data_IF_972031407571
#
_entry.id   IF_972031407571
#
_cell.length_a   1.000
_cell.length_b   1.000
_cell.length_c   1.000
_cell.angle_alpha   90.00
_cell.angle_beta   90.00
_cell.angle_gamma   90.00
#
_symmetry.space_group_name_H-M   'P 1'
#
loop_
_entity.id
_entity.type
_entity.pdbx_description
1 polymer ?
#
# COMPACT_ATOMS: atom_id res chain seq x y z
N UNK A 1 0.88 -51.51 12.02
CA UNK A 1 0.05 -51.03 12.49
C UNK A 1 -0.76 -49.77 11.12
N UNK A 2 -1.86 -50.64 11.51
CA UNK A 2 -3.17 -50.51 10.04
C UNK A 2 -3.05 -48.96 10.55
N UNK A 3 -3.39 -48.30 9.07
CA UNK A 3 -3.71 -47.07 8.94
C UNK A 3 -5.31 -46.96 8.75
N UNK A 4 -5.19 -46.08 9.72
CA UNK A 4 -6.88 -45.75 9.98
C UNK A 4 -7.14 -45.01 8.31
N UNK A 5 -8.25 -45.35 7.96
CA UNK A 5 -8.70 -44.97 6.74
C UNK A 5 -9.98 -44.35 6.63
N UNK A 6 -11.10 -44.87 7.19
CA UNK A 6 -12.06 -44.37 8.16
C UNK A 6 -12.40 -43.86 9.47
N UNK A 7 -13.00 -43.11 10.06
CA UNK A 7 -13.92 -43.45 11.72
C UNK A 7 -14.97 -42.60 11.24
N UNK A 8 -15.89 -42.78 12.41
CA UNK A 8 -17.54 -42.44 12.26
C UNK A 8 -17.54 -42.32 14.03
N UNK A 9 -17.81 -41.39 13.84
CA UNK A 9 -18.51 -40.77 15.64
C UNK A 9 -20.02 -40.89 15.49
N UNK A 10 -20.88 -41.70 16.14
CA UNK A 10 -21.89 -41.17 16.54
C UNK A 10 -22.51 -41.30 17.65
N UNK A 11 -23.94 -40.75 18.21
CA UNK A 11 -24.45 -40.34 19.58
C UNK A 11 -25.17 -41.81 20.28
N UNK A 12 -25.29 -41.96 21.24
CA UNK A 12 -26.34 -43.09 21.80
C UNK A 12 -27.61 -43.19 20.97
N UNK A 13 -28.14 -42.64 20.39
CA UNK A 13 -29.15 -42.79 19.39
C UNK A 13 -28.82 -43.26 17.96
N UNK A 14 -27.40 -43.84 17.53
CA UNK A 14 -26.92 -43.91 16.31
C UNK A 14 -26.86 -42.60 15.35
N UNK A 15 -27.13 -41.84 15.84
CA UNK A 15 -26.78 -40.44 14.51
C UNK A 15 -25.45 -40.45 14.67
N UNK A 16 -24.86 -40.40 13.02
CA UNK A 16 -24.02 -39.91 13.00
C UNK A 16 -23.77 -37.88 13.57
N UNK A 17 -22.59 -38.24 14.10
CA UNK A 17 -21.92 -36.69 14.24
C UNK A 17 -20.66 -36.08 13.82
N UNK A 18 -19.77 -37.29 13.31
CA UNK A 18 -18.68 -37.13 12.81
C UNK A 18 -18.32 -38.51 11.78
N UNK A 19 -18.11 -37.69 10.58
CA UNK A 19 -17.01 -38.93 10.06
C UNK A 19 -16.27 -38.40 8.93
N UNK A 20 -14.75 -39.12 9.26
CA UNK A 20 -13.54 -38.84 8.90
C UNK A 20 -13.08 -40.04 7.77
N UNK A 21 -13.24 -39.59 6.56
CA UNK A 21 -12.30 -40.52 5.35
C UNK A 21 -11.04 -40.02 5.01
N UNK A 22 -9.76 -40.90 4.94
CA UNK A 22 -8.70 -40.15 4.30
C UNK A 22 -8.72 -40.19 2.65
N UNK A 23 -8.31 -39.01 2.60
CA UNK A 23 -8.62 -38.52 1.20
C UNK A 23 -8.25 -39.34 0.39
N UNK A 24 -8.80 -39.68 -0.64
CA UNK A 24 -7.74 -40.44 -1.31
C UNK A 24 -6.65 -39.72 -1.85
N UNK A 25 -5.30 -40.31 -2.06
CA UNK A 25 -4.26 -40.09 -2.74
C UNK A 25 -4.68 -39.45 -4.15
N UNK A 26 -5.23 -38.36 -4.12
CA UNK A 26 -5.03 -37.55 -5.83
C UNK A 26 -3.39 -37.56 -6.29
N UNK A 27 -3.13 -38.52 -7.10
CA UNK A 27 -1.83 -38.62 -7.77
C UNK A 27 -1.93 -37.12 -8.90
N UNK A 28 -1.18 -36.39 -8.44
CA UNK A 28 -1.20 -35.21 -8.73
C UNK A 28 -0.66 -35.72 -10.43
N UNK A 29 -1.36 -35.26 -11.74
CA UNK A 29 -0.83 -35.97 -13.11
C UNK A 29 -0.10 -35.42 -13.31
N UNK A 30 -0.01 -33.30 -13.60
CA UNK A 30 0.95 -33.11 -13.75
C UNK A 30 1.12 -31.50 -12.38
N UNK A 31 2.20 -31.12 -12.16
CA UNK A 31 2.48 -30.45 -11.17
C UNK A 31 2.44 -28.81 -12.49
N UNK A 32 1.55 -27.99 -11.83
CA UNK A 32 1.54 -26.86 -12.76
C UNK A 32 2.94 -26.47 -13.26
N UNK A 33 2.59 -25.78 -14.15
CA UNK A 33 4.26 -25.25 -14.85
C UNK A 33 4.52 -24.29 -13.54
N UNK A 34 5.81 -24.04 -13.53
CA UNK A 34 6.50 -22.99 -12.67
C UNK A 34 5.92 -21.49 -13.29
N UNK A 35 5.24 -20.28 -12.56
CA UNK A 35 5.54 -18.98 -12.64
C UNK A 35 6.70 -18.85 -13.14
N UNK A 36 6.92 -18.32 -14.65
CA UNK A 36 8.43 -17.88 -15.17
C UNK A 36 8.77 -16.37 -14.26
N UNK A 37 9.97 -16.43 -13.89
CA UNK A 37 10.81 -15.42 -13.35
C UNK A 37 10.01 -13.70 -13.58
N UNK A 38 10.20 -13.26 -12.99
CA UNK A 38 9.80 -12.06 -13.05
C UNK A 38 10.69 -10.68 -13.91
N UNK A 39 10.72 -10.58 -15.38
CA UNK A 39 11.13 -9.65 -15.81
C UNK A 39 13.07 -8.97 -15.64
N UNK A 40 13.51 -9.23 -16.37
CA UNK A 40 14.82 -8.04 -15.77
C UNK A 40 14.62 -6.54 -16.10
N UNK A 41 15.29 -5.76 -15.45
CA UNK A 41 15.02 -4.08 -15.69
C UNK A 41 15.30 -4.05 -17.33
N UNK A 42 16.12 -4.94 -18.35
CA UNK A 42 16.24 -4.70 -19.40
C UNK A 42 15.36 -5.12 -20.15
N UNK A 43 14.60 -5.57 -19.87
CA UNK A 43 13.63 -6.70 -20.66
C UNK A 43 12.43 -5.45 -20.90
N UNK A 44 12.07 -4.54 -19.76
CA UNK A 44 11.18 -4.01 -20.13
C UNK A 44 11.72 -2.53 -20.64
N UNK A 45 11.12 -1.96 -21.49
CA UNK A 45 10.51 -0.51 -22.33
C UNK A 45 10.57 0.24 -21.56
N UNK A 46 8.96 0.75 -21.15
CA UNK A 46 8.83 1.84 -20.74
C UNK A 46 8.80 2.10 -18.93
N UNK A 47 8.86 3.27 -19.01
CA UNK A 47 8.43 4.09 -17.00
C UNK A 47 7.60 2.91 -16.04
N UNK A 48 6.34 3.21 -17.49
CA UNK A 48 5.27 2.49 -16.53
C UNK A 48 5.46 1.15 -16.61
N UNK A 49 6.26 0.22 -17.48
CA UNK A 49 6.18 -0.85 -16.88
C UNK A 49 6.75 -1.35 -16.17
N UNK A 50 7.93 -0.80 -15.83
CA UNK A 50 8.75 -0.85 -14.55
C UNK A 50 7.97 -0.52 -13.03
N UNK A 51 7.21 0.53 -13.46
CA UNK A 51 6.34 0.66 -12.32
C UNK A 51 5.40 0.05 -12.30
N UNK A 52 4.67 -0.64 -12.68
CA UNK A 52 3.70 -1.58 -12.97
C UNK A 52 4.26 -3.08 -12.15
N UNK A 53 5.70 -3.47 -12.65
CA UNK A 53 6.07 -4.44 -12.43
C UNK A 53 7.01 -4.23 -10.97
N UNK A 54 7.67 -3.17 -10.42
CA UNK A 54 7.89 -2.74 -8.85
C UNK A 54 6.47 -2.93 -7.86
N UNK A 55 5.16 -2.64 -8.28
CA UNK A 55 4.15 -2.46 -7.39
C UNK A 55 3.55 -3.85 -7.44
N UNK A 56 3.83 -4.65 -8.35
CA UNK A 56 3.82 -6.39 -8.18
C UNK A 56 4.40 -6.72 -7.28
N UNK A 57 5.77 -6.88 -7.65
CA UNK A 57 6.56 -7.36 -6.54
C UNK A 57 6.50 -6.99 -5.08
N UNK A 58 5.95 -5.65 -5.01
CA UNK A 58 6.09 -5.19 -3.71
C UNK A 58 4.22 -5.97 -2.86
N UNK A 59 3.27 -6.14 -3.75
CA UNK A 59 2.06 -6.80 -3.65
C UNK A 59 2.67 -7.98 -3.23
N UNK A 60 3.31 -9.10 -3.97
CA UNK A 60 3.33 -10.59 -3.65
C UNK A 60 4.61 -10.51 -2.94
N UNK A 61 5.49 -9.43 -2.09
CA UNK A 61 6.96 -9.21 -1.18
C UNK A 61 7.38 -10.22 -1.36
N UNK A 62 8.00 -10.55 -2.59
CA UNK A 62 9.03 -11.28 -2.92
C UNK A 62 10.09 -10.74 -2.64
N UNK A 63 11.48 -11.75 -1.37
CA UNK A 63 12.13 -11.15 -0.58
C UNK A 63 13.11 -11.35 -1.36
N UNK A 64 13.70 -11.91 -2.27
CA UNK A 64 14.57 -11.56 -3.63
C UNK A 64 14.90 -10.05 -4.29
N UNK A 65 14.01 -10.04 -4.65
CA UNK A 65 13.89 -8.76 -5.34
C UNK A 65 13.16 -7.59 -4.54
N UNK A 66 13.84 -6.10 -4.84
CA UNK A 66 13.48 -4.86 -4.56
C UNK A 66 12.47 -4.12 -5.25
N UNK A 67 11.46 -4.14 -4.86
CA UNK A 67 10.61 -2.69 -5.36
C UNK A 67 11.15 -1.32 -6.07
N UNK A 68 11.97 -0.76 -5.07
CA UNK A 68 12.48 0.05 -5.35
C UNK A 68 13.98 0.03 -6.58
N UNK A 69 14.36 -1.07 -6.76
CA UNK A 69 14.85 -1.20 -7.98
C UNK A 69 14.15 -0.61 -9.61
N UNK A 70 13.36 -1.08 -9.77
CA UNK A 70 12.23 -0.79 -10.63
C UNK A 70 11.87 0.40 -11.01
N UNK A 71 11.56 0.97 -9.58
CA UNK A 71 11.20 2.49 -9.33
C UNK A 71 12.14 3.63 -9.74
N UNK A 72 13.61 3.17 -9.09
CA UNK A 72 14.39 3.99 -9.54
C UNK A 72 14.93 3.82 -11.11
N UNK A 73 14.75 3.00 -11.58
CA UNK A 73 15.05 2.85 -13.11
C UNK A 73 14.26 3.29 -13.77
N UNK A 74 12.51 3.38 -13.60
CA UNK A 74 11.51 4.11 -14.38
C UNK A 74 12.12 5.50 -14.00
N UNK A 75 12.53 6.39 -12.82
CA UNK A 75 12.90 7.63 -13.00
C UNK A 75 14.16 8.01 -13.82
N UNK A 76 14.90 7.30 -13.70
CA UNK A 76 16.14 7.23 -14.62
C UNK A 76 16.17 7.10 -16.03
N UNK A 77 14.93 6.65 -16.44
CA UNK A 77 14.33 6.88 -18.41
C UNK A 77 13.30 7.96 -18.04
N UNK A 78 12.40 8.10 -17.32
CA UNK A 78 11.82 9.13 -17.23
C UNK A 78 11.33 9.47 -15.86
N UNK A 79 12.07 11.28 -15.45
CA UNK A 79 12.22 11.84 -14.19
C UNK A 79 11.31 12.48 -13.90
N UNK A 80 10.01 12.53 -14.58
CA UNK A 80 8.63 12.94 -14.27
C UNK A 80 7.98 12.27 -14.03
N UNK A 81 7.83 10.49 -13.79
CA UNK A 81 7.25 10.01 -13.93
C UNK A 81 6.55 9.95 -13.01
N UNK A 82 5.16 10.29 -12.40
CA UNK A 82 4.65 10.69 -11.11
C UNK A 82 4.28 9.61 -10.23
N UNK A 83 3.78 8.25 -11.09
CA UNK A 83 3.87 7.09 -10.27
C UNK A 83 4.86 6.37 -9.85
N UNK A 84 5.95 6.62 -10.71
CA UNK A 84 7.32 6.44 -9.59
C UNK A 84 7.49 7.26 -8.46
N UNK A 85 7.54 8.50 -8.36
CA UNK A 85 7.92 9.34 -7.67
C UNK A 85 7.23 8.96 -6.19
N UNK A 86 6.62 8.58 -6.31
CA UNK A 86 5.07 8.41 -5.50
C UNK A 86 5.57 7.56 -4.71
N UNK A 87 5.87 6.17 -5.24
CA UNK A 87 6.17 4.84 -4.96
C UNK A 87 7.17 4.78 -4.23
N UNK A 88 8.34 5.35 -4.91
CA UNK A 88 9.76 5.15 -4.61
C UNK A 88 9.49 6.61 -3.27
N UNK A 89 8.92 7.55 -2.84
CA UNK A 89 8.56 8.13 -1.84
C UNK A 89 7.76 7.57 -0.56
N UNK A 90 7.11 6.50 -0.91
CA UNK A 90 7.04 6.05 -0.06
C UNK A 90 7.47 5.23 0.69
N UNK A 91 8.04 4.23 -0.12
CA UNK A 91 9.52 3.35 0.13
C UNK A 91 10.33 4.16 1.38
N UNK A 92 10.76 5.15 0.36
CA UNK A 92 12.14 5.64 0.81
C UNK A 92 11.51 6.16 2.61
N UNK A 93 9.89 6.45 2.73
CA UNK A 93 9.67 6.90 4.22
C UNK A 93 9.55 5.89 5.34
N UNK A 94 8.89 4.57 4.32
CA UNK A 94 9.17 3.21 5.27
C UNK A 94 9.60 2.67 5.83
N UNK A 95 11.36 2.77 5.02
CA UNK A 95 12.48 2.98 5.37
C UNK A 95 12.97 3.73 6.64
N UNK A 96 12.78 4.56 6.85
CA UNK A 96 12.80 5.45 7.94
C UNK A 96 14.07 6.42 7.39
N UNK A 97 13.93 7.28 6.20
CA UNK A 97 14.32 8.25 5.25
C UNK A 97 13.41 9.45 5.04
N UNK A 98 13.20 10.05 6.16
CA UNK A 98 11.56 10.94 5.30
C UNK A 98 12.39 12.00 4.55
N UNK A 99 13.65 12.31 5.00
CA UNK A 99 14.18 13.35 3.80
C UNK A 99 14.40 13.52 2.91
N UNK A 100 14.48 11.79 2.32
CA UNK A 100 14.60 11.67 0.73
C UNK A 100 13.25 11.96 0.24
N UNK A 101 12.43 11.05 1.21
CA UNK A 101 10.77 10.60 0.72
C UNK A 101 10.15 12.54 0.29
N UNK A 102 10.74 13.21 1.64
CA UNK A 102 10.27 14.61 0.85
C UNK A 102 10.81 15.34 -0.45
N UNK A 103 12.16 14.83 -0.48
CA UNK A 103 13.11 15.29 -2.34
C UNK A 103 11.80 14.79 -3.22
N UNK A 104 11.53 13.62 -3.12
CA UNK A 104 11.26 12.94 -4.39
C UNK A 104 9.83 13.39 -4.16
N UNK A 105 8.69 13.72 -3.05
CA UNK A 105 7.36 14.39 -3.22
C UNK A 105 7.18 15.29 -3.32
N UNK A 106 8.75 16.46 -3.21
CA UNK A 106 8.56 17.84 -4.09
C UNK A 106 8.77 17.73 -5.17
N UNK A 107 9.24 16.69 -5.71
CA UNK A 107 9.04 16.60 -6.99
C UNK A 107 8.09 16.71 -7.83
N UNK A 108 7.48 15.30 -7.13
CA UNK A 108 6.16 15.07 -7.99
C UNK A 108 5.15 16.12 -7.78
N UNK A 109 4.89 16.78 -6.56
CA UNK A 109 4.53 18.58 -6.46
C UNK A 109 4.56 19.31 -7.55
N UNK A 110 6.04 19.47 -7.73
CA UNK A 110 6.33 20.18 -9.34
C UNK A 110 5.61 19.53 -10.43
N UNK A 111 5.19 18.64 -10.47
CA UNK A 111 5.42 17.85 -11.81
C UNK A 111 3.43 17.99 -11.90
N UNK A 112 2.86 17.54 -10.93
CA UNK A 112 1.44 17.95 -10.78
C UNK A 112 1.22 19.20 -11.21
N UNK A 113 2.04 19.99 -10.46
CA UNK A 113 1.21 21.53 -10.41
C UNK A 113 1.51 22.34 -11.76
N UNK A 114 2.42 21.77 -12.42
CA UNK A 114 2.62 22.82 -13.60
C UNK A 114 1.59 22.69 -14.73
N UNK A 115 0.61 21.55 -14.26
CA UNK A 115 -0.68 22.01 -15.67
C UNK A 115 -2.12 21.51 -14.90
N UNK A 116 -2.08 21.54 -13.43
CA UNK A 116 -3.15 21.44 -12.89
C UNK A 116 -2.69 22.21 -10.99
N UNK A 117 -3.37 23.09 -10.35
CA UNK A 117 -3.21 23.62 -9.46
C UNK A 117 -3.83 22.91 -8.13
N UNK A 118 -5.29 21.83 -8.65
CA UNK A 118 -6.29 20.89 -7.86
C UNK A 118 -5.98 19.87 -8.50
N UNK A 119 -4.85 19.10 -8.31
CA UNK A 119 -4.95 17.58 -8.65
C UNK A 119 -6.05 16.51 -8.02
N UNK A 120 -6.82 16.05 -9.53
CA UNK A 120 -7.96 15.23 -8.68
C UNK A 120 -7.84 14.23 -7.46
N UNK A 121 -6.30 13.57 -7.51
CA UNK A 121 -5.92 12.45 -6.19
C UNK A 121 -5.42 13.49 -4.95
N UNK A 122 -5.67 13.44 -3.71
CA UNK A 122 -5.47 13.44 -2.54
C UNK A 122 -4.15 12.38 -1.85
N UNK A 123 -3.82 11.41 -3.12
CA UNK A 123 -2.30 10.99 -2.55
C UNK A 123 -1.05 11.30 -2.60
N UNK A 124 -1.33 12.64 -2.92
CA UNK A 124 0.39 13.10 -2.85
C UNK A 124 0.14 14.08 -1.46
N UNK A 125 -0.86 15.06 -1.68
CA UNK A 125 -1.00 15.78 -0.44
C UNK A 125 -0.97 14.95 0.90
N UNK A 126 -1.31 13.85 0.70
CA UNK A 126 -1.71 12.59 2.14
C UNK A 126 -0.03 12.12 2.32
N UNK A 127 0.58 11.74 1.13
CA UNK A 127 2.08 11.32 1.43
C UNK A 127 3.00 12.31 2.13
N UNK A 128 2.54 13.60 1.40
CA UNK A 128 3.37 14.96 2.03
C UNK A 128 2.85 15.22 3.54
N UNK A 129 1.91 14.94 3.80
CA UNK A 129 1.10 15.04 5.13
C UNK A 129 2.02 14.12 6.31
N UNK A 130 2.02 12.43 5.76
CA UNK A 130 2.83 11.55 6.25
C UNK A 130 4.25 11.86 6.04
N UNK A 131 4.94 12.47 5.44
CA UNK A 131 6.37 12.56 5.71
C UNK A 131 6.78 14.08 6.31
N UNK A 132 5.70 14.86 6.45
CA UNK A 132 5.84 16.11 7.52
C UNK A 132 5.82 15.67 9.14
N UNK A 133 4.87 14.34 9.03
CA UNK A 133 4.63 14.03 10.67
C UNK A 133 6.35 13.49 10.67
N UNK A 134 6.45 12.39 10.47
CA UNK A 134 7.94 12.26 9.84
C UNK A 134 9.10 12.88 10.50
N UNK A 135 9.19 14.26 9.61
CA UNK A 135 9.89 15.41 9.86
C UNK A 135 9.60 16.38 11.08
N UNK A 136 8.60 16.05 11.91
CA UNK A 136 8.15 16.59 13.04
C UNK A 136 7.90 17.75 12.69
N UNK A 137 6.97 18.31 11.57
CA UNK A 137 6.43 19.07 11.89
C UNK A 137 4.82 18.81 11.41
N UNK A 138 4.28 19.10 12.64
CA UNK A 138 2.65 18.77 13.20
C UNK A 138 1.53 19.62 12.48
N UNK A 139 2.47 21.16 12.44
CA UNK A 139 1.35 21.86 11.92
C UNK A 139 1.14 21.52 10.24
N UNK A 140 2.60 21.62 9.28
CA UNK A 140 2.45 21.52 8.37
C UNK A 140 2.15 20.16 7.53
N UNK A 141 2.11 19.15 8.62
CA UNK A 141 1.21 18.01 8.04
C UNK A 141 -0.12 18.06 8.36
N UNK A 142 -0.85 18.85 9.30
CA UNK A 142 -2.19 18.83 9.33
C UNK A 142 -2.89 19.73 7.86
N UNK A 143 -2.39 20.86 7.53
CA UNK A 143 -2.32 21.38 6.52
C UNK A 143 -1.98 20.60 4.94
N UNK A 144 -1.55 19.65 5.37
CA UNK A 144 -1.09 18.85 3.98
C UNK A 144 -2.47 17.61 4.02
N UNK A 145 -2.60 16.88 5.35
CA UNK A 145 -3.88 16.19 4.80
C UNK A 145 -5.52 16.78 4.58
N UNK A 146 -5.55 18.08 5.65
CA UNK A 146 -6.77 18.64 5.39
C UNK A 146 -6.88 19.03 3.84
N UNK A 147 -5.69 19.32 3.24
CA UNK A 147 -5.68 19.58 1.15
C UNK A 147 -6.02 18.22 1.42
N UNK A 148 -5.66 17.18 0.93
CA UNK A 148 -5.56 15.58 0.95
C UNK A 148 -7.13 15.98 0.80
N UNK A 149 -8.23 16.02 1.95
CA UNK A 149 -9.43 15.49 2.10
C UNK A 149 -10.27 16.45 1.61
N UNK A 150 -9.49 17.35 0.39
CA UNK A 150 -10.81 17.61 -0.61
C UNK A 150 -11.24 17.32 -1.88
N UNK A 151 -10.20 15.58 -1.77
CA UNK A 151 -10.01 15.11 -2.85
C UNK A 151 -11.13 13.78 -2.53
N UNK A 152 -11.96 12.95 -3.05
CA UNK A 152 -12.43 11.92 -1.88
C UNK A 152 -11.76 10.45 -1.98
N UNK A 153 -10.96 10.39 -2.94
CA UNK A 153 -9.79 9.00 -2.75
C UNK A 153 -9.28 9.24 -1.16
N UNK A 154 -8.80 10.37 -1.14
CA UNK A 154 -7.82 10.45 0.41
C UNK A 154 -9.01 10.73 1.38
N UNK A 155 -9.94 11.20 1.40
CA UNK A 155 -10.73 11.81 2.46
C UNK A 155 -10.44 11.36 3.80
N UNK A 156 -11.31 10.40 3.73
CA UNK A 156 -11.57 9.24 5.18
C UNK A 156 -10.10 9.09 5.86
N UNK A 157 -9.27 8.81 5.07
CA UNK A 157 -7.76 8.63 5.61
C UNK A 157 -6.79 10.00 6.28
N UNK A 158 -6.95 10.50 5.16
CA UNK A 158 -6.34 12.23 5.64
C UNK A 158 -7.35 12.46 7.05
N UNK A 159 -8.45 12.67 6.91
CA UNK A 159 -9.28 13.14 8.23
C UNK A 159 -8.90 12.59 9.10
N UNK A 160 -8.70 11.32 9.15
CA UNK A 160 -8.17 10.39 10.19
C UNK A 160 -6.76 11.19 10.77
N UNK A 161 -6.14 10.98 10.26
CA UNK A 161 -4.81 11.43 10.31
C UNK A 161 -4.87 12.82 10.64
N UNK A 162 -5.39 13.72 10.23
CA UNK A 162 -5.40 15.12 10.58
C UNK A 162 -6.05 15.18 11.79
N UNK A 163 -7.07 14.25 12.03
CA UNK A 163 -7.49 14.28 13.91
C UNK A 163 -6.77 13.61 14.80
N UNK A 164 -5.80 13.24 14.32
CA UNK A 164 -4.45 12.03 15.11
C UNK A 164 -3.39 13.23 15.28
N UNK A 165 -2.74 14.30 14.09
CA UNK A 165 -2.38 14.90 14.54
C UNK A 165 -2.97 16.35 15.52
N UNK A 166 -4.51 16.31 15.15
CA UNK A 166 -4.66 18.14 16.47
C UNK A 166 -4.71 17.37 17.93
N UNK A 167 -5.01 15.67 18.11
CA UNK A 167 -5.02 15.03 18.94
C UNK A 167 -3.58 15.60 20.14
N UNK A 168 -2.40 15.17 19.49
CA UNK A 168 -0.96 15.66 19.81
C UNK A 168 -1.14 17.63 20.12
N UNK A 169 -1.78 18.16 18.93
CA UNK A 169 -1.43 19.47 19.55
C UNK A 169 -2.51 19.92 20.43
N UNK A 170 -3.04 19.40 21.20
CA UNK A 170 -4.45 19.21 21.90
C UNK A 170 -5.16 20.34 21.59
N UNK A 171 -5.28 19.71 20.16
CA UNK A 171 -6.76 20.80 19.34
C UNK A 171 -7.79 19.70 19.55
N UNK A 172 -8.37 19.73 20.93
CA UNK A 172 -9.35 18.34 20.90
C UNK A 172 -10.98 18.49 20.39
N UNK A 173 -11.08 19.71 19.98
CA UNK A 173 -12.20 20.03 19.51
C UNK A 173 -12.41 19.46 17.63
N UNK A 174 -11.21 20.34 17.40
CA UNK A 174 -11.54 20.04 16.02
C UNK A 174 -10.56 18.24 15.32
N UNK A 175 -10.15 18.10 16.60
CA UNK A 175 -9.81 16.30 16.08
C UNK A 175 -10.97 15.51 16.54
N UNK A 176 -12.44 15.89 17.27
CA UNK A 176 -13.11 15.38 17.47
C UNK A 176 -13.59 15.21 15.48
N UNK A 177 -14.05 16.32 15.79
CA UNK A 177 -14.91 16.81 14.08
C UNK A 177 -14.91 16.24 13.13
N UNK A 178 -12.73 16.49 12.94
CA UNK A 178 -12.99 15.36 11.37
C UNK A 178 -12.16 14.16 11.84
N UNK A 179 -12.58 13.53 13.08
CA UNK A 179 -12.47 11.95 13.68
C UNK A 179 -14.17 11.55 13.09
N UNK A 180 -15.04 12.54 13.44
CA UNK A 180 -16.64 12.22 13.03
C UNK A 180 -16.65 12.37 11.47
N UNK A 181 -16.44 13.01 10.90
CA UNK A 181 -16.36 13.04 9.27
C UNK A 181 -15.67 11.95 8.73
N UNK A 182 -14.20 11.92 9.23
CA UNK A 182 -13.29 10.54 8.63
C UNK A 182 -14.59 8.98 8.90
N UNK A 183 -15.53 8.67 9.80
CA UNK A 183 -16.89 7.82 10.17
C UNK A 183 -17.97 8.00 9.00
N UNK A 184 -18.66 9.32 9.36
CA UNK A 184 -19.53 9.76 8.32
C UNK A 184 -18.99 8.82 6.15
N UNK A 185 -17.67 8.75 6.38
CA UNK A 185 -17.63 8.23 4.71
C UNK A 185 -17.58 6.99 4.58
N UNK A 186 -18.26 6.34 5.41
CA UNK A 186 -18.14 4.29 5.08
C UNK A 186 -19.16 3.85 5.31
#
# INVERSE_FOLDING_TARGET
>A
VEELRSFCLTDETGRELLRYEKPVEQVLRELPATIPDNPTLDQLKTAQELYLLGVHVEQYRDPAIRPAAYWREALRRDPDHLPSLIALANDELAHFRPEKAWELAQHAWRVVTVRNFHPESGELDYLRGRILEALHHPEEALDAYLQAAWAQDARSRAMTRAAMVELRLSRWHDALAHAEEALCQH
#
